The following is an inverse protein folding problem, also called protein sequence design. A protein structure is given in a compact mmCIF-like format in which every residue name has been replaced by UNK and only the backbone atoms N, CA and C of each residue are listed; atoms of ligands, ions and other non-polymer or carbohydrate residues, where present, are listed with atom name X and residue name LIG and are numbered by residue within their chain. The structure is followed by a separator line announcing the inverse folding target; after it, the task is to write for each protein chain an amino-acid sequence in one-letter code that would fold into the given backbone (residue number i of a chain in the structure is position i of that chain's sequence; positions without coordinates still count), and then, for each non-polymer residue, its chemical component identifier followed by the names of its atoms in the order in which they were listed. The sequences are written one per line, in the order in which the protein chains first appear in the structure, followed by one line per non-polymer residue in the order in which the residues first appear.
data_IF_524477957426
#
_entry.id   IF_524477957426
#
_cell.length_a   1.000
_cell.length_b   1.000
_cell.length_c   1.000
_cell.angle_alpha   90.00
_cell.angle_beta   90.00
_cell.angle_gamma   90.00
#
_symmetry.space_group_name_H-M   'P 1'
#
loop_
_entity.id
_entity.type
_entity.pdbx_description
1 polymer ?
#
# COMPACT_ATOMS: atom_id res chain seq x y z
N UNK A 1 -3.56 1.61 35.32
CA UNK A 1 -2.83 1.64 36.57
C UNK A 1 -1.25 0.44 36.22
N UNK A 2 -1.39 -0.71 35.25
CA UNK A 2 0.35 -0.99 35.03
C UNK A 2 1.53 -0.49 34.34
N UNK A 3 1.16 0.91 34.17
CA UNK A 3 1.79 1.54 33.35
C UNK A 3 2.86 2.55 34.34
N UNK A 4 2.33 2.90 35.81
CA UNK A 4 2.56 3.69 36.86
C UNK A 4 2.81 2.55 38.05
N UNK A 5 2.76 2.17 38.14
CA UNK A 5 3.14 0.80 39.56
C UNK A 5 4.26 -0.31 38.79
N UNK A 6 5.49 -0.40 40.56
CA UNK A 6 5.92 -1.29 40.06
C UNK A 6 5.38 -2.24 39.73
N UNK A 7 6.85 -3.61 39.00
CA UNK A 7 6.33 -4.86 38.45
C UNK A 7 5.83 -5.61 39.71
N UNK A 8 6.68 -5.61 40.35
CA UNK A 8 6.42 -6.85 42.03
C UNK A 8 4.69 -5.71 42.01
N UNK A 9 3.68 -5.38 42.08
CA UNK A 9 2.66 -5.23 42.31
C UNK A 9 1.95 -5.67 41.29
N UNK A 10 1.87 -5.84 39.87
CA UNK A 10 1.03 -6.03 39.00
C UNK A 10 1.15 -8.05 38.77
N UNK A 11 2.26 -8.48 39.36
CA UNK A 11 2.70 -9.61 39.14
C UNK A 11 1.86 -10.49 39.89
N UNK A 12 1.43 -9.73 41.10
CA UNK A 12 1.08 -10.61 42.53
C UNK A 12 -0.74 -10.73 42.51
N UNK A 13 -1.11 -10.02 41.48
CA UNK A 13 -2.59 -10.30 40.81
C UNK A 13 -3.10 -10.42 39.40
N UNK A 14 -3.26 -11.62 39.49
CA UNK A 14 -4.22 -12.30 37.77
C UNK A 14 -5.47 -11.27 37.98
N UNK A 15 -5.87 -10.18 37.75
CA UNK A 15 -6.24 -9.07 38.02
C UNK A 15 -7.30 -8.73 38.41
N UNK A 16 -8.54 -10.16 38.54
CA UNK A 16 -9.73 -10.43 39.09
C UNK A 16 -10.23 -11.90 39.29
N UNK A 17 -9.70 -12.37 40.73
CA UNK A 17 -10.25 -14.20 40.66
C UNK A 17 -10.90 -14.45 40.94
N UNK A 18 -11.50 -13.69 41.77
CA UNK A 18 -13.17 -13.60 41.49
C UNK A 18 -14.17 -13.62 40.91
N UNK A 19 -13.98 -12.77 39.61
CA UNK A 19 -14.69 -12.47 38.75
C UNK A 19 -14.09 -14.05 37.41
N UNK A 20 -13.27 -14.39 37.54
CA UNK A 20 -12.65 -15.31 36.95
C UNK A 20 -13.54 -16.40 37.38
N UNK A 21 -13.61 -16.87 38.69
CA UNK A 21 -14.27 -18.05 39.23
C UNK A 21 -15.88 -17.83 38.90
N UNK A 22 -16.54 -16.68 38.74
CA UNK A 22 -18.21 -16.46 38.41
C UNK A 22 -18.29 -16.73 37.04
N UNK A 23 -17.07 -16.86 36.29
CA UNK A 23 -17.30 -17.08 34.87
C UNK A 23 -17.16 -18.51 34.48
N UNK A 24 -15.84 -19.19 35.03
CA UNK A 24 -15.76 -21.05 35.43
C UNK A 24 -17.05 -21.84 35.83
N UNK A 25 -17.99 -20.88 37.13
CA UNK A 25 -19.08 -21.04 37.35
C UNK A 25 -20.30 -20.98 36.54
N UNK A 26 -20.24 -20.39 34.95
CA UNK A 26 -20.72 -20.73 34.11
C UNK A 26 -21.89 -19.39 33.92
N UNK A 27 -21.64 -18.29 34.93
CA UNK A 27 -22.36 -17.14 34.92
C UNK A 27 -22.03 -16.37 33.31
N UNK A 28 -22.87 -16.40 32.97
CA UNK A 28 -22.92 -15.62 31.61
C UNK A 28 -22.63 -13.96 31.48
N UNK A 29 -23.25 -13.73 32.61
CA UNK A 29 -22.73 -11.90 32.52
C UNK A 29 -20.89 -11.71 33.08
N UNK A 30 -21.00 -12.49 33.56
CA UNK A 30 -19.21 -13.03 34.15
C UNK A 30 -18.54 -12.95 32.84
N UNK A 31 -18.98 -14.09 31.92
CA UNK A 31 -17.92 -14.41 30.52
C UNK A 31 -17.84 -13.43 30.26
N UNK A 32 -19.11 -12.34 29.60
CA UNK A 32 -19.25 -11.25 29.30
C UNK A 32 -18.58 -10.41 29.69
N UNK A 33 -18.22 -10.11 30.96
CA UNK A 33 -17.26 -8.85 31.72
C UNK A 33 -15.59 -9.17 31.52
N UNK A 34 -15.39 -10.69 31.15
CA UNK A 34 -14.10 -11.18 30.78
C UNK A 34 -14.10 -10.91 29.13
N UNK A 35 -14.29 -11.13 28.39
CA UNK A 35 -14.59 -10.66 27.33
C UNK A 35 -14.62 -9.52 27.02
N UNK A 36 -15.42 -8.49 27.66
CA UNK A 36 -15.11 -6.94 27.23
C UNK A 36 -13.65 -6.67 28.09
N UNK A 37 -13.29 -6.80 28.76
CA UNK A 37 -12.12 -6.76 29.84
C UNK A 37 -10.83 -6.94 28.92
N UNK A 38 -10.69 -8.13 28.32
CA UNK A 38 -9.76 -8.56 27.36
C UNK A 38 -10.07 -7.69 25.83
N UNK A 39 -11.12 -7.30 25.48
CA UNK A 39 -10.97 -6.49 23.99
C UNK A 39 -10.80 -5.08 24.99
N UNK A 40 -10.92 -5.13 25.69
CA UNK A 40 -10.50 -3.46 26.01
C UNK A 40 -9.01 -3.51 26.18
N UNK A 41 -8.39 -4.09 26.80
CA UNK A 41 -6.52 -4.42 27.25
C UNK A 41 -6.59 -4.66 25.48
N UNK A 42 -6.96 -5.95 24.63
CA UNK A 42 -6.01 -5.48 23.37
C UNK A 42 -6.49 -4.53 22.88
N UNK A 43 -7.87 -3.58 22.66
CA UNK A 43 -7.65 -2.21 22.50
C UNK A 43 -6.56 -0.84 23.21
N UNK A 44 -6.48 -1.32 24.09
CA UNK A 44 -5.26 -0.57 25.28
C UNK A 44 -3.93 -0.61 24.83
N UNK A 45 -3.51 -1.85 24.06
CA UNK A 45 -2.30 -2.30 23.76
C UNK A 45 -2.25 -1.55 22.07
N UNK A 46 -3.11 -1.77 21.55
CA UNK A 46 -3.05 -1.14 19.97
C UNK A 46 -3.61 0.34 20.19
N UNK A 47 -1.96 0.66 19.24
CA UNK A 47 -1.99 2.17 18.99
C UNK A 47 -3.07 2.85 18.71
N UNK A 48 -3.17 4.18 18.92
CA UNK A 48 -4.56 4.75 18.29
C UNK A 48 -4.15 5.20 16.99
N UNK A 49 -4.97 4.79 15.98
CA UNK A 49 -5.19 5.09 14.48
C UNK A 49 -4.84 6.87 14.75
N UNK A 50 -4.61 7.34 12.97
CA UNK A 50 -4.68 8.26 12.96
C UNK A 50 -6.02 8.85 12.33
N UNK A 51 -6.53 9.95 12.49
CA UNK A 51 -8.12 10.24 12.29
C UNK A 51 -7.71 11.22 11.28
N UNK A 52 -6.75 11.33 10.23
CA UNK A 52 -6.05 11.96 9.58
C UNK A 52 -5.21 11.55 8.13
N UNK A 53 -5.57 11.40 6.68
CA UNK A 53 -4.59 10.96 6.32
C UNK A 53 -3.67 11.68 6.14
N UNK A 54 -3.56 12.85 6.15
CA UNK A 54 -2.28 14.06 6.42
C UNK A 54 -1.39 13.52 7.09
N UNK A 55 -1.69 12.57 8.58
CA UNK A 55 -0.95 12.62 9.26
C UNK A 55 -0.44 10.53 9.60
N UNK A 56 -1.07 10.25 8.60
CA UNK A 56 -1.40 8.59 8.25
C UNK A 56 0.09 9.00 7.15
N UNK A 57 0.04 9.86 6.29
CA UNK A 57 1.26 9.88 5.12
C UNK A 57 2.30 10.40 5.59
N UNK A 58 2.46 11.18 6.72
CA UNK A 58 3.98 11.82 7.35
C UNK A 58 4.53 10.15 8.41
N UNK A 59 3.37 9.57 8.83
CA UNK A 59 3.39 8.28 10.12
C UNK A 59 4.24 7.55 8.82
N UNK A 60 3.79 7.17 7.84
CA UNK A 60 4.33 6.14 6.80
C UNK A 60 5.50 6.52 5.96
N UNK A 61 5.65 7.78 6.00
CA UNK A 61 7.12 8.61 4.89
C UNK A 61 7.76 8.24 5.90
N UNK A 62 7.67 7.80 7.39
CA UNK A 62 8.91 7.31 7.68
C UNK A 62 9.48 8.40 8.71
N UNK A 63 9.35 10.02 9.06
CA UNK A 63 10.02 10.87 9.83
C UNK A 63 9.51 11.19 11.34
N UNK A 64 8.64 10.09 11.34
CA UNK A 64 7.90 9.83 13.03
C UNK A 64 8.61 8.30 13.42
N UNK A 65 8.91 7.59 12.54
CA UNK A 65 9.57 5.64 12.76
C UNK A 65 10.71 5.84 13.59
N UNK A 66 11.25 6.65 13.70
CA UNK A 66 12.69 7.04 13.28
C UNK A 66 12.85 7.82 15.08
N UNK A 67 12.08 8.68 15.49
CA UNK A 67 12.52 9.08 16.36
C UNK A 67 12.09 8.07 17.87
N UNK A 68 13.10 8.64 18.71
CA UNK A 68 13.23 7.43 20.25
C UNK A 68 11.69 7.34 20.81
N UNK A 69 10.70 8.37 20.77
CA UNK A 69 9.72 8.37 20.93
C UNK A 69 8.26 7.03 20.75
N UNK A 70 8.79 6.49 19.10
CA UNK A 70 8.59 5.59 18.51
C UNK A 70 9.00 4.60 19.03
N UNK A 71 10.39 4.21 19.11
CA UNK A 71 11.23 3.23 19.07
C UNK A 71 10.66 2.68 20.93
N UNK A 72 10.59 3.62 21.68
CA UNK A 72 10.56 2.87 23.18
C UNK A 72 9.63 1.74 23.33
N UNK A 73 8.77 1.78 22.70
CA UNK A 73 7.53 0.74 22.63
C UNK A 73 8.28 -0.71 22.25
N UNK A 74 8.72 -0.44 20.76
CA UNK A 74 9.16 -1.88 20.02
C UNK A 74 10.65 -2.45 21.63
N UNK A 75 11.10 -2.25 21.68
CA UNK A 75 12.17 -2.53 22.50
C UNK A 75 11.50 -3.07 24.34
N UNK A 76 10.69 -2.72 24.51
CA UNK A 76 9.59 -3.04 25.26
C UNK A 76 9.02 -4.69 25.29
N UNK A 77 8.76 -4.72 24.22
CA UNK A 77 8.15 -6.12 24.14
C UNK A 77 9.22 -7.08 23.54
N UNK A 78 10.49 -7.14 23.35
CA UNK A 78 11.07 -7.93 23.11
C UNK A 78 11.94 -8.25 25.14
N UNK A 79 11.57 -7.82 25.60
CA UNK A 79 12.02 -8.56 26.98
C UNK A 79 11.06 -9.27 28.06
N UNK A 80 9.82 -9.85 27.67
CA UNK A 80 9.11 -10.59 27.82
C UNK A 80 9.73 -12.27 26.99
N UNK A 81 10.93 -12.54 28.16
CA UNK A 81 11.47 -14.59 27.83
C UNK A 81 10.98 -14.75 29.52
N UNK A 82 10.73 -16.22 29.73
CA UNK A 82 10.67 -17.12 28.75
C UNK A 82 8.88 -17.37 29.59
N UNK A 83 8.15 -18.27 28.49
CA UNK A 83 6.87 -18.54 29.22
C UNK A 83 7.42 -20.15 29.31
N UNK A 84 6.99 -20.11 30.95
CA UNK A 84 7.05 -21.39 31.92
C UNK A 84 5.88 -22.21 31.33
N UNK A 85 6.17 -23.56 30.66
CA UNK A 85 5.99 -24.55 30.25
C UNK A 85 6.11 -25.54 31.59
N UNK A 86 4.96 -25.64 31.85
CA UNK A 86 4.98 -27.11 33.08
C UNK A 86 5.21 -28.32 31.90
N UNK A 87 6.03 -28.98 32.41
CA UNK A 87 6.28 -30.34 31.63
C UNK A 87 5.10 -31.43 32.26
N UNK A 88 4.58 -32.06 31.80
CA UNK A 88 4.51 -33.45 31.98
C UNK A 88 5.32 -33.97 30.92
N UNK A 89 6.23 -34.78 31.86
CA UNK A 89 6.35 -36.64 31.18
C UNK A 89 5.49 -37.66 30.77
N UNK A 90 5.84 -38.04 29.29
CA UNK A 90 6.80 -38.76 28.55
C UNK A 90 6.43 -39.19 27.59
N UNK A 91 7.05 -39.87 26.29
CA UNK A 91 8.09 -40.58 25.96
C UNK A 91 8.43 -40.86 24.85
N UNK A 92 10.04 -40.98 25.03
CA UNK A 92 10.81 -41.86 23.79
C UNK A 92 11.08 -41.84 22.58
N UNK A 93 12.06 -41.67 21.98
CA UNK A 93 12.88 -41.81 21.09
C UNK A 93 13.42 -40.41 19.74
N UNK A 94 14.38 -40.25 18.84
CA UNK A 94 15.63 -40.83 19.22
C UNK A 94 16.74 -39.95 18.58
N UNK A 95 17.94 -39.33 19.35
CA UNK A 95 19.25 -39.18 18.47
C UNK A 95 19.01 -38.13 17.61
N UNK A 96 20.18 -37.07 17.22
CA UNK A 96 21.12 -36.67 18.31
C UNK A 96 21.75 -35.64 17.42
N UNK A 97 21.70 -34.22 17.45
CA UNK A 97 22.85 -33.41 17.62
C UNK A 97 24.54 -33.43 17.25
N UNK A 98 25.34 -32.50 16.72
CA UNK A 98 25.20 -31.08 15.79
C UNK A 98 26.42 -31.31 15.18
N UNK A 99 27.09 -30.17 15.25
CA UNK A 99 26.91 -28.69 14.06
C UNK A 99 28.19 -28.38 13.54
N UNK A 100 28.27 -27.58 12.33
CA UNK A 100 29.18 -26.80 12.07
C UNK A 100 29.39 -25.43 11.12
N UNK A 101 28.92 -24.24 12.00
CA UNK A 101 30.32 -23.46 11.39
C UNK A 101 30.04 -22.54 10.12
N UNK A 102 29.57 -21.49 10.21
CA UNK A 102 30.31 -20.07 9.34
C UNK A 102 31.61 -20.09 8.57
N UNK A 103 30.49 -18.65 7.63
CA UNK A 103 31.32 -17.89 7.59
C UNK A 103 31.60 -17.98 5.36
N UNK A 104 31.31 -16.24 5.15
CA UNK A 104 32.45 -15.76 4.12
C UNK A 104 31.73 -16.94 2.18
N UNK A 105 31.46 -15.79 1.74
CA UNK A 105 31.86 -14.40 1.31
C UNK A 105 32.42 -14.09 -0.28
N UNK A 106 31.99 -13.14 -1.21
CA UNK A 106 32.77 -12.93 -2.16
C UNK A 106 32.28 -13.45 -3.34
N UNK A 107 31.64 -12.83 -4.43
CA UNK A 107 32.67 -12.53 -5.52
C UNK A 107 32.66 -13.33 -6.70
N UNK A 108 32.07 -13.02 -8.16
CA UNK A 108 33.16 -13.09 -9.69
C UNK A 108 32.72 -14.34 -10.50
N UNK A 109 31.78 -14.53 -11.24
CA UNK A 109 32.45 -14.54 -12.91
C UNK A 109 32.75 -15.83 -13.48
N UNK A 110 31.95 -16.23 -14.31
CA UNK A 110 32.18 -16.76 -15.60
C UNK A 110 33.08 -18.14 -15.78
N UNK A 111 32.85 -18.68 -16.36
CA UNK A 111 33.21 -19.52 -17.48
C UNK A 111 32.75 -21.20 -18.39
N UNK A 112 32.13 -21.22 -19.31
CA UNK A 112 31.80 -22.07 -20.09
C UNK A 112 33.00 -23.40 -19.97
N UNK A 113 32.29 -24.73 -20.17
CA UNK A 113 33.56 -25.80 -20.35
C UNK A 113 32.17 -26.65 -20.99
N UNK A 114 32.36 -26.73 -21.76
CA UNK A 114 31.82 -28.28 -23.10
C UNK A 114 32.66 -29.50 -22.58
N UNK A 115 31.91 -30.54 -22.91
CA UNK A 115 31.95 -31.99 -23.21
C UNK A 115 30.84 -32.92 -23.76
N UNK A 116 31.95 -33.13 -25.10
CA UNK A 116 30.75 -34.38 -25.74
C UNK A 116 31.34 -35.50 -24.68
N UNK A 117 30.19 -36.68 -25.25
CA UNK A 117 30.36 -37.91 -25.60
C UNK A 117 29.53 -38.52 -26.17
N UNK A 118 30.00 -39.07 -27.16
CA UNK A 118 29.18 -40.07 -28.65
C UNK A 118 28.85 -41.42 -27.84
N UNK A 119 28.09 -41.62 -28.65
CA UNK A 119 27.95 -43.78 -29.70
C UNK A 119 26.82 -44.24 -28.67
N UNK A 120 26.18 -44.40 -29.23
CA UNK A 120 25.99 -45.62 -30.19
C UNK A 120 24.51 -45.61 -31.30
N UNK A 121 25.36 -46.65 -32.10
CA UNK A 121 24.21 -46.16 -33.61
C UNK A 121 23.51 -48.20 -33.87
N UNK A 122 22.12 -47.38 -33.98
CA UNK A 122 21.77 -49.58 -34.48
C UNK A 122 20.45 -48.65 -35.60
N UNK A 123 20.79 -49.79 -36.39
CA UNK A 123 20.32 -49.66 -37.93
C UNK A 123 18.65 -49.36 -37.91
N UNK A 124 18.02 -48.46 -39.34
CA UNK A 124 17.42 -49.07 -40.50
C UNK A 124 15.83 -48.87 -40.38
N UNK A 125 14.95 -47.49 -41.53
CA UNK A 125 14.40 -47.94 -41.86
C UNK A 125 13.07 -47.26 -41.88
N UNK A 126 13.25 -45.84 -43.12
CA UNK A 126 11.86 -45.50 -43.74
C UNK A 126 10.73 -45.46 -42.73
N UNK A 127 10.34 -44.33 -42.71
CA UNK A 127 9.01 -43.75 -43.71
C UNK A 127 8.65 -41.78 -43.79
N UNK A 128 8.27 -41.37 -45.01
CA UNK A 128 8.54 -40.15 -45.04
C UNK A 128 7.46 -39.21 -44.36
N UNK A 129 7.05 -37.72 -44.33
CA UNK A 129 6.39 -36.82 -43.82
C UNK A 129 5.77 -36.67 -43.23
N UNK A 130 5.88 -35.63 -42.24
CA UNK A 130 5.73 -34.36 -41.58
C UNK A 130 6.12 -33.57 -40.58
N UNK A 131 6.96 -32.82 -40.68
CA UNK A 131 7.56 -32.06 -39.89
C UNK A 131 6.23 -30.83 -39.04
N UNK A 132 5.32 -31.12 -38.31
CA UNK A 132 4.62 -30.13 -37.71
C UNK A 132 5.66 -29.70 -36.68
N UNK A 133 5.90 -28.35 -36.77
CA UNK A 133 6.98 -27.22 -36.44
C UNK A 133 6.08 -27.14 -34.91
N UNK A 134 6.46 -28.21 -34.39
CA UNK A 134 5.81 -27.82 -32.65
C UNK A 134 6.46 -26.53 -32.29
N UNK A 135 6.43 -25.53 -32.44
CA UNK A 135 6.33 -24.44 -31.51
C UNK A 135 6.29 -24.58 -30.23
N UNK A 136 7.47 -24.61 -29.37
CA UNK A 136 7.31 -24.80 -28.32
C UNK A 136 7.24 -23.82 -27.39
N UNK A 137 5.68 -23.72 -27.48
CA UNK A 137 4.77 -22.32 -26.94
C UNK A 137 4.99 -22.66 -25.24
N UNK A 138 5.99 -22.20 -24.92
CA UNK A 138 6.61 -21.82 -23.62
C UNK A 138 5.22 -21.53 -22.98
N UNK A 139 5.23 -22.38 -21.81
CA UNK A 139 4.27 -22.39 -20.87
C UNK A 139 4.54 -21.59 -20.45
N UNK A 140 3.56 -20.14 -20.21
CA UNK A 140 3.32 -19.35 -18.94
C UNK A 140 2.44 -20.00 -18.28
N UNK A 141 2.84 -19.72 -16.74
CA UNK A 141 2.65 -20.17 -15.91
C UNK A 141 1.19 -20.30 -15.67
N UNK A 142 0.10 -21.22 -16.04
CA UNK A 142 -0.67 -21.47 -15.82
C UNK A 142 -1.74 -20.15 -15.15
N UNK A 143 -0.91 -19.79 -13.54
CA UNK A 143 -1.63 -18.72 -12.30
C UNK A 143 -1.08 -17.35 -13.72
N UNK A 144 0.06 -16.93 -14.14
CA UNK A 144 0.18 -15.57 -14.83
C UNK A 144 -1.03 -15.67 -15.52
N UNK A 145 -1.57 -16.53 -17.00
CA UNK A 145 -3.09 -16.28 -17.79
C UNK A 145 -4.21 -16.23 -16.61
N UNK A 146 -4.23 -16.94 -15.57
CA UNK A 146 -5.32 -16.82 -14.37
C UNK A 146 -5.26 -15.69 -13.69
N UNK A 147 -3.93 -14.82 -13.64
CA UNK A 147 -4.12 -13.58 -12.70
C UNK A 147 -4.55 -12.46 -14.02
N UNK A 148 -4.28 -12.67 -14.90
CA UNK A 148 -4.33 -11.80 -16.13
C UNK A 148 -5.93 -11.50 -17.13
N UNK A 149 -6.26 -12.62 -16.47
CA UNK A 149 -8.04 -13.16 -16.49
C UNK A 149 -8.56 -12.40 -15.61
N UNK A 150 -8.19 -12.68 -13.98
CA UNK A 150 -8.87 -11.82 -12.95
C UNK A 150 -8.48 -10.71 -12.69
N UNK A 151 -7.77 -9.98 -13.66
CA UNK A 151 -7.28 -8.76 -14.05
C UNK A 151 -8.34 -7.83 -14.77
N UNK A 152 -8.32 -8.73 -15.63
CA UNK A 152 -9.57 -8.24 -17.17
C UNK A 152 -11.05 -7.96 -16.47
N UNK A 153 -11.13 -9.23 -15.40
CA UNK A 153 -12.43 -8.98 -14.59
C UNK A 153 -12.68 -7.80 -13.90
N UNK A 154 -11.56 -7.55 -13.19
CA UNK A 154 -11.59 -6.16 -11.89
C UNK A 154 -11.60 -4.83 -12.53
N UNK A 155 -10.80 -5.12 -13.85
CA UNK A 155 -11.35 -3.86 -15.05
C UNK A 155 -12.54 -3.65 -15.19
N UNK A 156 -13.18 -4.62 -15.72
CA UNK A 156 -14.68 -4.48 -15.97
C UNK A 156 -15.75 -4.21 -14.92
N UNK A 157 -15.46 -4.72 -13.58
CA UNK A 157 -16.20 -4.63 -12.10
C UNK A 157 -15.68 -3.48 -12.15
N UNK A 158 -14.67 -2.75 -12.08
CA UNK A 158 -14.13 -1.38 -11.64
C UNK A 158 -15.30 -0.26 -12.60
N UNK A 159 -15.86 -0.74 -13.24
CA UNK A 159 -17.32 -0.02 -14.34
C UNK A 159 -16.17 1.14 -15.28
N UNK A 160 -14.97 1.88 -14.65
CA UNK A 160 -13.71 2.96 -15.28
C UNK A 160 -14.21 3.15 -16.95
N UNK A 161 -14.24 2.06 -17.54
CA UNK A 161 -14.06 1.70 -18.67
C UNK A 161 -15.51 1.75 -19.50
N UNK A 162 -16.46 1.15 -18.65
CA UNK A 162 -18.02 0.94 -19.47
C UNK A 162 -18.45 2.87 -18.85
N UNK A 163 -18.04 3.04 -17.80
CA UNK A 163 -19.25 4.22 -17.47
C UNK A 163 -18.17 5.76 -17.52
N UNK A 164 -19.24 6.73 -18.14
CA UNK A 164 -18.52 8.27 -18.31
C UNK A 164 -18.73 8.21 -16.75
N UNK A 165 -19.92 8.50 -16.02
CA UNK A 165 -19.77 8.61 -14.59
C UNK A 165 -19.41 8.20 -13.63
N UNK A 166 -18.10 8.99 -12.85
CA UNK A 166 -17.35 8.62 -11.56
C UNK A 166 -17.78 8.30 -10.48
N UNK A 167 -19.28 8.42 -10.13
CA UNK A 167 -19.94 8.31 -9.06
C UNK A 167 -20.27 6.61 -9.38
N UNK A 168 -20.84 6.36 -10.83
CA UNK A 168 -21.03 4.74 -11.07
C UNK A 168 -20.12 4.09 -10.98
N UNK A 169 -18.67 4.13 -10.58
CA UNK A 169 -17.60 3.26 -10.54
C UNK A 169 -17.29 2.69 -9.39
N UNK A 170 -16.69 1.80 -9.32
CA UNK A 170 -16.52 0.92 -8.25
C UNK A 170 -15.16 1.45 -7.41
N UNK A 171 -14.61 1.94 -6.25
CA UNK A 171 -13.75 2.74 -6.04
C UNK A 171 -13.22 1.47 -4.83
N UNK A 172 -13.83 0.93 -4.30
CA UNK A 172 -12.80 -0.39 -3.73
C UNK A 172 -12.31 -1.65 -4.88
N UNK A 173 -12.92 -1.57 -5.67
CA UNK A 173 -12.47 -2.63 -6.83
C UNK A 173 -11.28 -1.57 -7.61
N UNK A 174 -11.26 -0.21 -7.91
CA UNK A 174 -10.56 0.26 -8.42
C UNK A 174 -9.24 0.32 -7.29
N UNK A 175 -9.16 0.77 -6.37
CA UNK A 175 -8.33 0.55 -5.15
C UNK A 175 -7.53 -0.86 -4.97
N UNK A 176 -7.80 -1.69 -4.94
CA UNK A 176 -7.75 -3.04 -4.90
C UNK A 176 -6.95 -3.39 -6.70
N UNK A 177 -6.84 -3.06 -7.52
CA UNK A 177 -6.35 -2.79 -8.75
C UNK A 177 -5.33 -2.09 -8.50
N UNK A 178 -5.31 -0.72 -8.68
CA UNK A 178 -3.93 0.22 -8.19
C UNK A 178 -3.35 -0.80 -6.92
N UNK A 179 -3.49 -1.25 -5.73
CA UNK A 179 -2.34 -2.07 -4.67
C UNK A 179 -2.07 -3.34 -5.62
N UNK A 180 -2.61 -3.91 -6.50
CA UNK A 180 -2.15 -5.25 -6.92
C UNK A 180 -0.69 -5.42 -7.21
N UNK A 181 0.13 -4.38 -7.93
CA UNK A 181 1.43 -4.36 -8.70
C UNK A 181 0.74 -5.12 -10.05
N UNK A 182 -0.44 -5.16 -10.79
CA UNK A 182 -0.57 -6.04 -11.69
C UNK A 182 -0.28 -4.98 -12.73
N UNK A 183 0.00 -3.48 -13.01
CA UNK A 183 -0.09 -2.72 -14.10
C UNK A 183 1.40 -2.67 -13.81
N UNK A 184 1.97 -3.52 -14.43
CA UNK A 184 3.75 -3.59 -14.61
C UNK A 184 3.95 -2.91 -16.06
N UNK A 185 3.25 -3.55 -16.76
CA UNK A 185 3.43 -3.35 -18.31
C UNK A 185 1.71 -2.54 -19.03
N UNK A 186 1.80 -1.15 -19.78
CA UNK A 186 0.76 -0.32 -19.70
C UNK A 186 0.26 -0.88 -21.67
N UNK A 187 -0.68 -1.83 -21.18
CA UNK A 187 -1.47 -2.06 -22.57
C UNK A 187 -2.66 -0.83 -22.62
N UNK A 188 -3.12 -1.35 -24.44
CA UNK A 188 -3.69 -0.24 -24.46
C UNK A 188 -5.10 -0.07 -23.83
N UNK A 189 -5.54 -0.63 -22.78
CA UNK A 189 -6.87 -0.62 -22.33
C UNK A 189 -6.50 -0.43 -20.86
N UNK A 190 -5.18 -0.84 -20.14
CA UNK A 190 -4.49 0.22 -18.92
C UNK A 190 -4.64 1.29 -18.95
N UNK A 191 -3.86 1.47 -20.00
CA UNK A 191 -3.42 2.84 -20.10
C UNK A 191 -4.85 3.64 -20.14
N UNK A 192 -5.98 3.16 -20.73
CA UNK A 192 -7.30 4.09 -21.01
C UNK A 192 -8.06 3.98 -19.72
N UNK A 193 -7.72 3.02 -18.98
CA UNK A 193 -8.03 2.83 -17.39
C UNK A 193 -7.35 4.06 -17.16
N UNK A 194 -5.76 4.38 -16.54
CA UNK A 194 -5.29 5.23 -15.83
C UNK A 194 -5.38 6.27 -16.30
N UNK A 195 -5.47 6.88 -18.03
CA UNK A 195 -5.82 7.82 -18.19
C UNK A 195 -7.31 8.48 -17.44
N UNK A 196 -8.69 7.58 -17.76
CA UNK A 196 -9.70 8.00 -16.99
C UNK A 196 -9.85 8.40 -15.46
N UNK A 197 -9.13 7.74 -14.74
CA UNK A 197 -8.42 7.82 -13.53
C UNK A 197 -7.84 9.30 -13.38
N UNK A 198 -6.77 9.64 -13.96
CA UNK A 198 -6.04 10.69 -13.97
C UNK A 198 -7.34 12.19 -14.40
N UNK A 199 -8.21 11.74 -15.33
CA UNK A 199 -9.07 12.93 -15.82
C UNK A 199 -9.98 13.05 -14.86
N UNK A 200 -10.29 12.06 -13.52
CA UNK A 200 -11.04 12.02 -12.69
C UNK A 200 -10.47 12.86 -11.84
N UNK A 201 -9.15 13.02 -11.75
CA UNK A 201 -8.25 13.62 -10.68
C UNK A 201 -8.03 14.99 -11.04
N UNK A 202 -8.06 15.22 -12.06
CA UNK A 202 -7.24 16.88 -12.94
C UNK A 202 -8.39 17.87 -11.84
N UNK A 203 -7.63 19.06 -11.78
CA UNK A 203 -8.45 20.23 -11.11
C UNK A 203 -9.48 20.49 -12.52
N UNK A 204 -9.22 21.16 -13.18
CA UNK A 204 -9.66 21.61 -15.02
C UNK A 204 -11.08 20.67 -15.13
N UNK A 205 -11.15 19.27 -14.68
CA UNK A 205 -12.17 18.86 -15.23
C UNK A 205 -13.28 18.80 -14.11
N UNK A 206 -13.41 19.74 -13.45
CA UNK A 206 -14.33 19.90 -12.28
C UNK A 206 -15.06 18.41 -11.75
N UNK A 207 -14.17 17.68 -11.94
CA UNK A 207 -14.79 16.00 -11.26
C UNK A 207 -14.38 15.94 -9.51
N UNK A 208 -13.38 15.93 -9.41
CA UNK A 208 -12.67 15.19 -7.97
C UNK A 208 -12.69 16.75 -7.59
N UNK A 209 -12.11 18.07 -7.76
CA UNK A 209 -12.45 19.13 -7.31
C UNK A 209 -13.75 19.65 -6.63
N UNK A 210 -14.58 19.61 -7.31
CA UNK A 210 -16.08 19.69 -6.93
C UNK A 210 -16.61 18.92 -5.93
N UNK A 211 -16.16 17.77 -5.60
CA UNK A 211 -16.62 16.90 -4.53
C UNK A 211 -16.84 17.84 -3.45
N UNK A 212 -17.95 17.09 -2.35
CA UNK A 212 -18.30 17.79 -1.30
C UNK A 212 -17.28 17.14 -0.23
N UNK A 213 -16.48 18.16 0.57
CA UNK A 213 -15.81 18.19 2.04
C UNK A 213 -16.71 18.01 2.87
N UNK A 214 -17.14 16.85 3.88
CA UNK A 214 -18.05 16.62 4.57
C UNK A 214 -17.12 16.52 6.09
N UNK A 215 -17.11 18.15 6.85
CA UNK A 215 -15.97 17.91 8.43
C UNK A 215 -16.93 16.29 9.49
N UNK A 216 -15.87 15.86 9.82
CA UNK A 216 -16.07 15.55 11.27
C UNK A 216 -15.98 13.53 10.22
N UNK A 217 -16.66 13.48 8.82
CA UNK A 217 -16.76 11.77 7.99
C UNK A 217 -15.12 11.68 7.50
N UNK A 218 -15.30 10.21 7.57
CA UNK A 218 -13.85 9.65 6.94
C UNK A 218 -13.99 9.76 5.69
N UNK A 219 -12.69 10.27 5.20
CA UNK A 219 -12.42 10.31 3.84
C UNK A 219 -12.85 9.55 3.12
N UNK A 220 -13.67 9.55 1.75
CA UNK A 220 -13.89 8.38 0.37
C UNK A 220 -13.27 7.64 0.30
N UNK A 221 -13.38 6.56 -0.26
CA UNK A 221 -12.13 5.77 -0.48
C UNK A 221 -11.44 6.53 -1.70
N UNK A 222 -12.06 6.91 -3.01
CA UNK A 222 -11.59 7.90 -3.80
C UNK A 222 -10.48 8.87 -3.90
N UNK A 223 -10.19 9.01 -2.34
CA UNK A 223 -9.19 9.95 -1.63
C UNK A 223 -7.99 8.90 -1.94
N UNK A 224 -7.61 8.42 -1.14
CA UNK A 224 -6.69 6.96 -0.95
C UNK A 224 -6.46 6.21 -2.19
N UNK A 225 -7.28 6.08 -3.62
CA UNK A 225 -7.45 5.84 -4.75
C UNK A 225 -6.27 6.77 -5.19
N UNK A 226 -6.16 7.75 -5.31
CA UNK A 226 -5.43 8.99 -5.88
C UNK A 226 -4.33 8.70 -5.21
N UNK A 227 -4.04 8.44 -4.32
CA UNK A 227 -3.08 8.27 -3.73
C UNK A 227 -1.85 6.69 -4.31
N UNK A 228 -2.69 5.91 -4.04
CA UNK A 228 -1.92 4.56 -4.95
C UNK A 228 -1.89 4.69 -6.15
N UNK A 229 -3.02 5.70 -6.87
CA UNK A 229 -2.36 6.20 -8.64
C UNK A 229 -1.30 6.51 -8.14
N UNK A 230 -0.83 7.63 -7.77
CA UNK A 230 0.54 8.50 -7.81
C UNK A 230 1.30 7.58 -7.64
N UNK A 231 1.83 6.85 -6.54
CA UNK A 231 2.31 5.20 -6.67
C UNK A 231 2.53 4.59 -7.81
N UNK A 232 1.20 4.01 -8.96
CA UNK A 232 1.35 3.43 -9.55
C UNK A 232 1.90 4.27 -10.68
N UNK A 233 1.75 5.42 -10.64
CA UNK A 233 2.36 6.05 -12.35
C UNK A 233 3.72 6.29 -12.13
N UNK A 234 4.54 6.30 -10.63
CA UNK A 234 5.78 6.94 -10.57
C UNK A 234 6.39 5.71 -10.79
N UNK A 235 5.82 4.32 -10.08
CA UNK A 235 6.84 3.57 -10.02
C UNK A 235 7.19 3.24 -11.51
N UNK A 236 5.78 3.06 -12.22
CA UNK A 236 6.17 2.63 -13.76
C UNK A 236 7.25 3.61 -14.48
N UNK A 237 7.67 2.75 -15.54
CA UNK A 237 9.09 3.31 -16.67
C UNK A 237 8.52 3.55 -17.85
N UNK A 238 6.74 3.48 -17.78
CA UNK A 238 6.44 3.70 -19.17
C UNK A 238 6.35 5.17 -19.13
N UNK A 239 6.43 5.95 -20.54
CA UNK A 239 6.73 7.38 -20.91
C UNK A 239 5.22 7.70 -20.87
N UNK A 240 4.23 6.91 -20.93
CA UNK A 240 2.54 7.31 -20.67
C UNK A 240 2.33 7.74 -19.64
N UNK A 241 3.00 7.02 -18.57
CA UNK A 241 2.87 6.63 -17.29
C UNK A 241 3.57 8.41 -16.96
N UNK A 242 4.77 8.32 -17.33
CA UNK A 242 5.00 9.86 -16.83
C UNK A 242 4.27 10.96 -17.43
N UNK A 243 4.26 10.82 -18.92
CA UNK A 243 3.32 11.92 -19.00
C UNK A 243 1.85 12.11 -18.29
N UNK A 244 1.02 11.35 -18.16
CA UNK A 244 0.01 11.37 -17.34
C UNK A 244 0.33 12.31 -16.03
N UNK A 245 1.50 11.96 -15.17
CA UNK A 245 1.63 12.31 -14.15
C UNK A 245 1.85 13.56 -14.22
N UNK A 246 2.97 13.46 -14.97
CA UNK A 246 3.35 15.29 -15.67
C UNK A 246 2.06 16.21 -15.96
N UNK A 247 1.60 15.81 -17.37
CA UNK A 247 0.47 16.79 -17.59
C UNK A 247 -0.92 16.88 -16.00
N UNK A 248 -1.22 16.17 -15.15
CA UNK A 248 -1.91 16.03 -13.90
C UNK A 248 -1.48 17.23 -13.10
N UNK A 249 0.19 16.97 -12.73
CA UNK A 249 0.74 18.26 -11.81
C UNK A 249 0.75 19.03 -12.90
N UNK A 250 1.04 19.70 -13.92
CA UNK A 250 0.91 20.29 -14.85
C UNK A 250 -0.51 21.54 -14.42
N UNK A 251 -1.60 20.72 -14.65
CA UNK A 251 -3.01 20.82 -14.29
C UNK A 251 -3.26 22.01 -12.84
N UNK A 252 -2.57 20.85 -11.87
CA UNK A 252 -2.21 21.19 -10.57
C UNK A 252 -1.56 22.95 -10.48
N UNK A 253 -0.67 22.84 -11.04
CA UNK A 253 0.07 24.59 -11.58
C UNK A 253 -0.10 25.24 -11.85
N UNK A 254 -1.06 25.33 -12.46
CA UNK A 254 -1.77 26.40 -13.29
C UNK A 254 -3.22 27.15 -11.97
N UNK A 255 -3.84 25.81 -11.22
CA UNK A 255 -4.75 26.60 -10.25
C UNK A 255 -4.16 26.96 -9.49
N UNK A 256 -2.81 26.36 -8.71
CA UNK A 256 -2.23 27.19 -7.84
C UNK A 256 -1.74 28.79 -8.22
N UNK A 257 -1.09 28.98 -9.78
CA UNK A 257 -1.12 30.07 -10.07
C UNK A 257 -1.66 31.00 -10.31
N UNK A 258 -3.07 30.38 -10.71
CA UNK A 258 -4.43 31.24 -10.95
C UNK A 258 -4.61 31.43 -9.68
N UNK A 259 -5.09 31.61 -8.38
CA UNK A 259 -5.07 31.86 -6.98
C UNK A 259 -3.92 32.77 -6.61
N UNK A 260 -2.68 32.77 -7.25
CA UNK A 260 -1.32 33.61 -6.71
C UNK A 260 -1.37 34.78 -7.48
N UNK A 261 -2.20 34.42 -8.57
CA UNK A 261 -1.83 35.68 -9.76
C UNK A 261 -3.14 36.45 -9.93
N UNK A 262 -4.17 36.33 -9.96
CA UNK A 262 -5.99 36.57 -10.32
C UNK A 262 -5.70 37.95 -9.17
N UNK A 263 -6.30 38.94 -10.15
CA UNK A 263 -7.23 39.90 -9.37
C UNK A 263 -8.40 39.64 -8.76
N UNK A 264 -8.71 38.00 -9.06
CA UNK A 264 -10.02 37.52 -8.52
C UNK A 264 -9.72 36.57 -7.71
N UNK A 265 -8.71 36.15 -7.13
CA UNK A 265 -8.44 34.77 -6.39
C UNK A 265 -9.70 34.49 -5.25
N UNK A 266 -11.00 35.05 -5.09
CA UNK A 266 -12.57 34.57 -4.65
C UNK A 266 -12.99 33.43 -5.57
N UNK A 267 -12.50 33.84 -6.34
CA UNK A 267 -13.26 32.88 -7.66
C UNK A 267 -12.53 31.23 -8.11
N UNK A 268 -11.34 31.71 -7.54
CA UNK A 268 -10.26 30.81 -8.27
C UNK A 268 -10.63 29.19 -7.61
N UNK A 269 -10.55 28.40 -7.84
CA UNK A 269 -10.99 26.61 -7.97
C UNK A 269 -10.04 26.33 -6.50
N UNK A 270 -8.86 27.18 -6.26
CA UNK A 270 -8.11 26.91 -4.91
C UNK A 270 -8.13 27.84 -3.84
N UNK A 271 -9.39 29.07 -4.25
CA UNK A 271 -9.42 29.82 -2.98
C UNK A 271 -9.88 29.57 -1.33
N UNK A 272 -9.28 30.17 -0.40
CA UNK A 272 -10.07 29.22 1.31
C UNK A 272 -11.04 28.88 1.28
N UNK A 273 -12.38 29.47 0.53
CA UNK A 273 -13.37 29.47 1.13
C UNK A 273 -14.10 28.21 0.39
N UNK A 274 -13.83 28.11 -1.38
CA UNK A 274 -13.96 26.87 -2.00
C UNK A 274 -13.07 25.54 -1.24
N UNK A 275 -11.76 25.75 -1.22
CA UNK A 275 -11.04 24.60 -0.30
C UNK A 275 -11.76 24.42 0.70
N UNK A 276 -11.97 24.94 1.61
CA UNK A 276 -12.72 24.77 2.95
C UNK A 276 -14.01 23.76 2.62
N UNK A 277 -14.52 23.42 1.84
CA UNK A 277 -16.09 22.93 1.50
C UNK A 277 -15.85 22.03 0.71
N UNK A 278 -14.74 21.76 -0.61
CA UNK A 278 -14.59 20.62 -1.46
C UNK A 278 -13.29 19.84 -1.00
N UNK A 279 -13.15 19.17 -2.01
CA UNK A 279 -12.24 18.02 -2.11
C UNK A 279 -10.76 18.70 -2.72
N UNK A 280 -10.87 19.82 -3.15
CA UNK A 280 -9.29 20.87 -3.07
C UNK A 280 -8.48 20.81 -2.16
N UNK A 281 -8.61 20.80 -1.29
CA UNK A 281 -7.27 20.58 -0.01
C UNK A 281 -6.80 19.24 -0.61
N UNK A 282 -7.43 18.21 -0.47
CA UNK A 282 -6.59 16.88 -0.55
C UNK A 282 -5.79 17.05 -2.06
N UNK A 283 -5.66 17.66 -2.75
CA UNK A 283 -4.68 18.37 -3.81
C UNK A 283 -3.11 18.22 -3.00
N UNK A 284 -3.45 19.14 -1.83
CA UNK A 284 -1.59 19.29 -0.78
C UNK A 284 -1.19 18.05 -0.45
N UNK A 285 -2.48 17.05 -0.12
CA UNK A 285 -2.15 15.51 0.18
C UNK A 285 -1.43 15.13 -1.08
N UNK A 286 -1.83 15.02 -2.13
CA UNK A 286 -0.80 14.55 -3.19
C UNK A 286 0.35 14.67 -3.83
N UNK A 287 0.54 16.68 -3.34
CA UNK A 287 1.67 16.87 -3.41
C UNK A 287 2.74 16.87 -2.41
N UNK A 288 2.60 16.42 -1.21
CA UNK A 288 2.95 16.02 -0.21
C UNK A 288 2.85 14.59 -0.88
N UNK A 289 2.31 13.47 -1.62
CA UNK A 289 2.56 12.09 -1.72
C UNK A 289 3.97 11.92 -2.72
N UNK A 290 4.06 13.04 -4.20
CA UNK A 290 5.10 13.04 -5.13
C UNK A 290 6.20 12.85 -4.35
N UNK A 291 6.32 14.06 -3.16
CA UNK A 291 7.82 14.66 -2.35
C UNK A 291 8.23 13.63 -1.72
N UNK A 292 7.58 12.09 -1.66
CA UNK A 292 8.54 11.03 -0.88
C UNK A 292 9.37 10.08 -1.95
N UNK A 293 9.20 10.56 -3.14
CA UNK A 293 10.36 10.13 -4.12
C UNK A 293 11.32 10.90 -4.92
N UNK A 294 12.47 10.83 -5.39
CA UNK A 294 13.08 11.50 -6.27
C UNK A 294 12.39 11.67 -7.56
N UNK A 295 11.70 11.07 -8.86
CA UNK A 295 11.44 10.82 -9.51
C UNK A 295 9.79 11.91 -9.49
N UNK A 296 9.04 12.27 -8.57
CA UNK A 296 7.91 12.78 -7.89
C UNK A 296 8.30 14.56 -7.43
N UNK A 297 9.73 14.50 -6.95
CA UNK A 297 10.17 15.78 -6.51
C UNK A 297 10.87 16.45 -7.94
N UNK A 298 11.41 16.05 -9.07
CA UNK A 298 11.47 16.27 -10.19
C UNK A 298 10.48 16.54 -11.06
N UNK A 299 9.52 15.42 -11.17
CA UNK A 299 8.40 16.26 -11.71
C UNK A 299 7.49 17.62 -11.36
N UNK A 300 7.62 17.43 -10.06
CA UNK A 300 7.08 19.10 -9.42
C UNK A 300 8.06 19.98 -9.40
N UNK A 301 9.32 19.97 -9.64
CA UNK A 301 10.32 21.09 -10.43
C UNK A 301 9.73 21.24 -11.34
N UNK A 302 9.83 20.81 -12.48
CA UNK A 302 9.28 20.70 -14.11
C UNK A 302 8.22 21.60 -14.25
N UNK A 303 7.30 21.09 -13.09
CA UNK A 303 5.44 21.43 -13.42
C UNK A 303 5.46 22.73 -12.35
N UNK A 304 7.00 23.96 -12.12
CA UNK A 304 7.01 24.88 -11.20
C UNK A 304 5.85 24.80 -10.09
N UNK A 305 5.30 23.78 -9.60
CA UNK A 305 4.46 23.31 -8.09
C UNK A 305 5.17 24.06 -6.96
N UNK A 306 6.25 23.59 -6.68
CA UNK A 306 7.20 24.63 -5.79
C UNK A 306 6.93 25.93 -5.84
N UNK A 307 7.47 26.54 -6.76
CA UNK A 307 7.60 28.26 -7.07
C UNK A 307 6.20 28.34 -6.74
N UNK A 308 4.97 27.91 -6.63
CA UNK A 308 3.43 28.92 -6.50
C UNK A 308 3.32 28.52 -5.23
N UNK A 309 4.12 27.53 -4.51
CA UNK A 309 3.82 27.01 -3.21
C UNK A 309 4.22 28.23 -2.27
N UNK A 310 5.49 28.74 -2.61
CA UNK A 310 6.72 29.69 -2.30
C UNK A 310 6.34 31.17 -2.36
N UNK A 311 5.50 31.60 -3.34
CA UNK A 311 4.46 32.66 -3.57
C UNK A 311 3.37 32.57 -2.77
N UNK A 312 3.01 31.58 -2.80
CA UNK A 312 1.57 31.19 -1.85
C UNK A 312 2.11 31.38 0.02
N UNK A 313 3.00 31.27 0.48
CA UNK A 313 3.89 31.70 1.72
C UNK A 313 4.39 32.99 1.95
N UNK A 314 4.82 33.29 0.86
CA UNK A 314 5.15 34.91 0.75
C UNK A 314 4.01 35.92 1.21
N UNK A 315 2.94 35.67 0.66
CA UNK A 315 1.92 36.78 0.18
C UNK A 315 1.05 36.49 1.95
#
# INVERSE_FOLDING_TARGET
MHTHLPPDICCTSPALPTLVSHATLGNQQANAAVAALQNYQKLLRQRPASCSLFLDSIIQGGALIQTRLFRRHLNVQEQAGPVLQLQETAEAAAFAVPPATQFRGTLDRSRLDSVSSSDESNSQASTSSRSSFRLKRKFLPQAFFDNFRAFNRLLTDSRVLSQADAHLWDWDVITTILRSNLIRKLDYTQGKFLKRLVDFYKPRNNRFSHQDLVPGQSLPTYVSAGLDLIDVLLSSNELECMRFITDYFSDISQQLAAVTTSNRAHDCLFSPQHMNNTMCQQYFLYIGRMCRTVKGIEVLKNTTVFEYLINLSDG
#
